data_IF_021441501503
#
_entry.id   IF_021441501503
#
_cell.length_a   1.000
_cell.length_b   1.000
_cell.length_c   1.000
_cell.angle_alpha   90.00
_cell.angle_beta   90.00
_cell.angle_gamma   90.00
#
_symmetry.space_group_name_H-M   'P 1'
#
loop_
_entity.id
_entity.type
_entity.pdbx_description
1 polymer ?
#
# COMPACT_ATOMS: atom_id res chain seq x y z
N UNK A 1 3.04 -22.47 0.67
CA UNK A 1 3.21 -20.90 0.65
C UNK A 1 2.93 -20.15 1.99
N UNK A 2 3.48 -19.95 2.87
CA UNK A 2 3.84 -18.70 3.80
C UNK A 2 3.28 -17.71 3.23
N UNK A 3 1.74 -17.20 3.58
CA UNK A 3 1.48 -15.98 3.64
C UNK A 3 1.79 -15.14 4.77
N UNK A 4 3.13 -14.32 4.74
CA UNK A 4 3.30 -13.52 5.74
C UNK A 4 2.43 -12.29 5.61
N UNK A 5 1.27 -12.52 6.49
CA UNK A 5 0.57 -11.54 6.83
C UNK A 5 1.32 -10.27 7.25
N UNK A 6 1.98 -9.47 6.91
CA UNK A 6 2.50 -8.34 7.50
C UNK A 6 1.30 -7.10 7.59
N UNK A 7 1.11 -6.98 9.35
CA UNK A 7 -0.51 -6.56 9.83
C UNK A 7 0.69 -4.94 10.05
N UNK A 8 -0.57 -4.06 9.18
CA UNK A 8 -0.49 -2.69 9.49
C UNK A 8 -0.27 -2.19 11.03
N UNK A 9 0.51 -1.40 11.21
CA UNK A 9 -0.46 -0.79 12.62
C UNK A 9 -0.07 1.08 12.31
N UNK A 10 -0.87 1.56 13.18
CA UNK A 10 -1.13 2.96 13.22
C UNK A 10 -0.83 3.19 14.47
N UNK A 11 -0.10 4.37 14.69
CA UNK A 11 1.18 5.02 15.66
C UNK A 11 -0.43 6.23 16.12
N UNK A 12 -1.08 6.31 17.28
CA UNK A 12 -1.70 7.68 17.56
C UNK A 12 -0.88 8.10 18.90
N UNK A 13 -0.34 9.31 18.46
CA UNK A 13 0.51 9.76 19.62
C UNK A 13 -0.14 10.92 20.44
N UNK A 14 0.48 11.23 21.83
CA UNK A 14 -0.32 11.89 22.65
C UNK A 14 0.15 13.37 22.24
N UNK A 15 -0.39 14.37 22.46
CA UNK A 15 0.30 16.06 22.37
C UNK A 15 1.16 16.31 23.37
N UNK A 16 2.33 16.58 23.17
CA UNK A 16 2.68 17.05 24.37
C UNK A 16 2.12 17.99 25.21
N UNK A 17 2.63 18.12 26.95
CA UNK A 17 2.24 18.75 27.44
C UNK A 17 3.19 19.76 28.10
N UNK A 18 4.61 19.24 28.14
CA UNK A 18 5.78 19.96 28.36
C UNK A 18 6.80 20.11 27.44
N UNK A 19 7.35 20.64 27.22
CA UNK A 19 9.06 21.01 26.50
C UNK A 19 9.63 19.42 27.00
N UNK A 20 10.25 18.87 25.82
CA UNK A 20 11.26 17.79 25.91
C UNK A 20 12.12 18.16 26.59
N UNK A 21 12.52 17.09 27.93
CA UNK A 21 13.64 17.54 28.56
C UNK A 21 15.02 16.39 28.66
N UNK A 22 14.78 15.34 27.41
CA UNK A 22 15.69 15.05 26.62
C UNK A 22 16.37 15.67 25.84
N UNK A 23 17.61 15.42 25.86
CA UNK A 23 18.55 15.73 24.38
C UNK A 23 19.41 17.44 24.44
N UNK A 24 18.54 18.27 25.38
CA UNK A 24 18.88 19.62 26.05
C UNK A 24 17.87 20.71 26.51
N UNK A 25 18.33 21.92 26.71
CA UNK A 25 17.26 23.05 27.18
C UNK A 25 16.39 23.60 25.48
N UNK A 26 15.34 22.93 25.58
CA UNK A 26 14.04 23.34 24.50
C UNK A 26 13.65 24.71 25.09
N UNK A 27 13.01 25.87 24.11
CA UNK A 27 12.58 26.99 24.54
C UNK A 27 11.46 27.00 23.99
N UNK A 28 10.65 27.56 24.28
CA UNK A 28 9.20 28.06 23.01
C UNK A 28 10.04 29.00 22.18
N UNK A 29 8.85 29.01 21.26
CA UNK A 29 9.51 30.56 19.96
C UNK A 29 9.12 31.53 21.09
N UNK A 30 9.41 32.73 20.65
CA UNK A 30 9.57 34.25 21.40
C UNK A 30 7.91 34.74 21.20
N UNK A 31 7.12 34.54 20.05
CA UNK A 31 6.03 35.07 19.18
C UNK A 31 5.53 33.62 18.63
N UNK A 32 4.00 33.63 18.47
CA UNK A 32 2.96 32.79 17.65
C UNK A 32 2.11 31.95 18.62
N UNK A 33 1.24 31.00 18.15
CA UNK A 33 -0.10 30.25 19.23
C UNK A 33 0.77 29.54 20.43
N UNK A 34 1.94 28.77 20.25
CA UNK A 34 3.02 28.09 21.04
C UNK A 34 3.81 28.66 22.19
N UNK A 35 3.96 29.87 21.98
CA UNK A 35 4.67 30.97 22.80
C UNK A 35 4.29 31.12 24.23
N UNK A 36 5.16 31.48 25.36
CA UNK A 36 4.74 31.69 26.50
C UNK A 36 3.73 33.27 26.26
N UNK A 37 3.44 33.60 25.42
CA UNK A 37 2.79 34.81 25.46
C UNK A 37 1.68 35.06 24.25
N UNK A 38 1.67 33.62 23.94
CA UNK A 38 0.78 33.23 23.14
C UNK A 38 -0.41 31.81 23.77
N UNK A 39 -1.05 31.10 23.69
CA UNK A 39 -1.89 30.21 24.02
C UNK A 39 -0.56 29.06 25.00
N UNK A 40 0.20 28.82 25.08
CA UNK A 40 1.43 28.00 25.04
C UNK A 40 1.10 26.97 24.63
N UNK A 41 1.62 25.68 25.25
CA UNK A 41 1.38 24.27 25.34
C UNK A 41 0.13 23.94 25.27
N UNK A 42 -0.96 22.57 24.97
CA UNK A 42 -1.46 22.12 25.51
C UNK A 42 -2.00 21.84 27.10
N UNK A 43 -2.64 22.24 27.69
CA UNK A 43 -2.49 21.70 29.31
C UNK A 43 -3.27 20.39 29.54
N UNK A 44 -4.04 19.74 29.06
CA UNK A 44 -3.98 18.41 28.53
C UNK A 44 -3.48 17.38 27.30
N UNK A 45 -3.23 16.07 27.76
CA UNK A 45 -2.93 15.21 26.47
C UNK A 45 -4.57 15.17 25.57
N UNK A 46 -3.96 15.37 24.36
CA UNK A 46 -5.33 14.44 23.48
C UNK A 46 -4.57 13.83 22.66
N UNK A 47 -5.03 12.53 21.86
CA UNK A 47 -4.80 12.01 20.82
C UNK A 47 -5.56 12.22 19.54
N UNK A 48 -4.72 12.26 18.40
CA UNK A 48 -5.33 12.61 16.99
C UNK A 48 -6.06 11.39 16.50
N UNK A 49 -7.52 11.74 16.05
CA UNK A 49 -8.50 10.72 15.72
C UNK A 49 -8.41 10.83 14.12
N UNK A 50 -8.02 9.58 13.37
CA UNK A 50 -8.61 9.05 12.38
C UNK A 50 -9.76 8.89 11.83
N UNK A 51 -10.31 9.58 10.89
CA UNK A 51 -11.86 9.27 10.56
C UNK A 51 -11.36 8.78 8.92
N UNK A 52 -12.46 7.18 8.84
CA UNK A 52 -12.04 6.55 8.04
C UNK A 52 -13.44 6.80 7.29
N UNK A 53 -13.87 7.24 6.69
CA UNK A 53 -15.49 7.42 6.10
C UNK A 53 -15.91 6.90 4.70
N UNK A 54 -14.59 6.57 4.08
CA UNK A 54 -14.49 5.60 2.67
C UNK A 54 -14.33 4.01 3.14
N UNK A 55 -15.05 3.22 2.39
CA UNK A 55 -14.50 1.42 3.09
C UNK A 55 -13.27 1.61 2.13
N UNK A 56 -13.29 2.11 0.53
CA UNK A 56 -12.23 1.42 -0.35
C UNK A 56 -11.07 2.12 0.59
N UNK A 57 -10.68 3.22 1.00
CA UNK A 57 -9.77 3.95 1.52
C UNK A 57 -9.21 3.10 2.80
N UNK A 58 -10.76 2.66 3.43
CA UNK A 58 -10.28 1.88 4.92
C UNK A 58 -9.58 0.24 4.20
N UNK A 59 -9.75 -0.17 2.88
CA UNK A 59 -9.06 -1.77 2.90
C UNK A 59 -7.44 -1.17 2.22
N UNK A 60 -7.10 -0.23 1.88
CA UNK A 60 -5.57 0.12 1.63
C UNK A 60 -5.08 0.18 2.98
N UNK A 61 -5.43 1.03 3.72
CA UNK A 61 -5.05 1.40 5.49
C UNK A 61 -5.12 0.30 6.12
N UNK A 62 -5.72 -1.33 5.70
CA UNK A 62 -6.03 -2.24 6.51
C UNK A 62 -7.26 -1.94 8.16
N UNK A 63 -7.58 -0.97 8.05
CA UNK A 63 -9.17 -0.52 8.80
C UNK A 63 -10.57 -0.22 8.29
N UNK A 64 -11.06 -1.17 9.39
CA UNK A 64 -12.86 -0.58 8.55
C UNK A 64 -12.83 0.64 9.08
N UNK A 65 -13.85 1.35 8.31
CA UNK A 65 -14.66 2.67 7.87
C UNK A 65 -14.91 2.96 9.47
N UNK A 66 -14.83 4.18 9.84
CA UNK A 66 -15.42 4.55 11.39
C UNK A 66 -13.57 5.47 11.94
N UNK A 67 -14.12 5.81 13.24
CA UNK A 67 -13.13 6.54 13.84
C UNK A 67 -12.12 6.12 14.94
N UNK A 68 -11.24 5.86 14.56
CA UNK A 68 -9.98 5.63 15.03
C UNK A 68 -9.26 6.15 16.22
N UNK A 69 -8.98 6.25 17.70
CA UNK A 69 -9.50 5.30 18.23
C UNK A 69 -11.14 5.72 17.75
N UNK A 70 -12.08 4.37 18.75
CA UNK A 70 -13.40 5.03 18.79
C UNK A 70 -13.62 6.28 19.72
N UNK A 71 -13.18 6.05 20.34
CA UNK A 71 -13.40 7.20 21.81
C UNK A 71 -12.37 8.07 22.02
N UNK A 72 -12.43 9.21 22.25
CA UNK A 72 -11.34 9.96 22.54
C UNK A 72 -10.26 10.02 23.46
N UNK A 73 -9.58 9.64 22.88
CA UNK A 73 -7.80 9.54 24.15
C UNK A 73 -7.37 9.79 24.36
N UNK A 74 -6.39 10.24 25.45
CA UNK A 74 -5.56 11.15 26.01
C UNK A 74 -3.89 10.69 26.27
N UNK A 75 -4.06 9.17 25.55
CA UNK A 75 -2.36 8.27 26.39
C UNK A 75 -2.32 7.54 24.60
N UNK A 76 -1.06 7.56 24.32
CA UNK A 76 -0.51 7.13 22.90
C UNK A 76 -1.11 5.59 23.12
N UNK A 77 -1.60 5.31 21.88
CA UNK A 77 -1.79 3.98 21.89
C UNK A 77 -1.12 3.61 20.14
N UNK A 78 -1.48 2.03 19.72
CA UNK A 78 -1.10 1.78 18.52
C UNK A 78 -2.24 0.64 18.39
N UNK A 79 -2.63 0.61 17.16
CA UNK A 79 -3.78 0.15 16.22
C UNK A 79 -3.55 -0.81 15.45
N UNK A 80 -3.51 -2.04 15.38
CA UNK A 80 -3.25 -3.31 14.39
C UNK A 80 -4.43 -2.74 13.39
N UNK A 81 -4.44 -3.09 12.28
CA UNK A 81 -5.18 -3.62 10.80
C UNK A 81 -5.83 -4.56 11.33
N UNK A 82 -6.96 -4.49 11.19
CA UNK A 82 -8.70 -5.02 11.63
C UNK A 82 -9.26 -5.71 10.31
N UNK A 83 -8.56 -5.08 9.27
CA UNK A 83 -8.90 -5.58 8.02
C UNK A 83 -7.60 -5.90 7.20
N UNK A 84 -7.32 -7.20 6.55
CA UNK A 84 -5.87 -7.70 5.89
C UNK A 84 -6.04 -6.39 4.35
N UNK A 85 -4.90 -5.43 4.73
CA UNK A 85 -5.06 -4.62 3.77
C UNK A 85 -4.84 -5.34 2.35
N UNK A 86 -5.30 -4.88 1.63
CA UNK A 86 -5.90 -5.34 0.56
C UNK A 86 -4.43 -5.02 -0.87
N UNK A 87 -3.49 -5.10 -0.37
CA UNK A 87 -2.26 -5.06 -1.66
C UNK A 87 -2.22 -6.45 -2.45
N UNK A 88 -2.98 -5.89 -3.64
CA UNK A 88 -3.84 -6.87 -4.34
C UNK A 88 -2.44 -7.99 -4.53
N UNK A 89 -2.93 -9.37 -3.93
CA UNK A 89 -2.46 -9.92 -3.74
C UNK A 89 -1.36 -10.86 -5.10
N UNK A 90 -1.92 -10.44 -6.51
CA UNK A 90 -1.46 -10.47 -7.91
C UNK A 90 -1.67 -9.93 -8.38
N UNK A 91 -0.47 -8.49 -9.08
CA UNK A 91 -1.10 -7.43 -9.44
C UNK A 91 -0.53 -7.62 -10.94
N UNK A 92 -0.41 -8.78 -11.27
CA UNK A 92 -0.10 -9.06 -13.28
C UNK A 92 0.07 -10.29 -13.13
N UNK A 93 0.04 -10.87 -14.58
CA UNK A 93 0.23 -12.02 -14.84
C UNK A 93 0.83 -11.83 -16.39
N UNK A 94 2.07 -12.09 -15.97
CA UNK A 94 3.27 -12.55 -17.14
C UNK A 94 3.08 -13.96 -17.95
N UNK A 95 2.45 -13.74 -19.50
CA UNK A 95 2.52 -14.62 -20.51
C UNK A 95 4.16 -14.85 -20.85
N UNK A 96 4.89 -15.73 -21.06
CA UNK A 96 6.17 -15.97 -22.16
C UNK A 96 6.01 -16.72 -22.63
N UNK A 97 6.61 -16.67 -23.79
CA UNK A 97 6.81 -17.79 -24.81
C UNK A 97 8.35 -17.91 -25.55
N UNK A 98 8.45 -19.13 -25.35
CA UNK A 98 9.91 -19.69 -25.73
C UNK A 98 10.19 -19.34 -27.79
N UNK A 99 9.01 -18.92 -28.15
CA UNK A 99 9.40 -18.27 -29.26
C UNK A 99 9.45 -16.91 -29.87
N UNK A 100 9.27 -16.46 -29.00
CA UNK A 100 9.72 -14.99 -28.71
C UNK A 100 11.14 -14.47 -28.93
N UNK A 101 11.42 -13.95 -30.04
CA UNK A 101 12.66 -13.29 -29.73
C UNK A 101 12.37 -11.33 -29.62
N UNK A 102 13.44 -11.16 -28.56
CA UNK A 102 14.05 -10.20 -28.01
C UNK A 102 15.07 -9.73 -27.33
N UNK A 103 15.99 -9.54 -28.22
CA UNK A 103 17.19 -9.79 -28.02
C UNK A 103 17.69 -8.20 -27.04
N UNK A 104 16.60 -7.50 -26.93
CA UNK A 104 17.62 -6.25 -26.11
C UNK A 104 16.92 -6.60 -24.72
N UNK A 105 16.48 -6.86 -24.20
CA UNK A 105 16.33 -7.19 -22.44
C UNK A 105 16.69 -8.57 -22.29
N UNK A 106 16.78 -8.86 -21.06
CA UNK A 106 17.31 -10.21 -20.51
C UNK A 106 16.40 -11.18 -20.27
N UNK A 107 14.80 -10.60 -20.17
CA UNK A 107 13.81 -11.43 -20.11
C UNK A 107 12.93 -11.31 -21.69
N UNK A 108 13.63 -11.45 -22.89
CA UNK A 108 13.12 -11.77 -24.03
C UNK A 108 12.02 -12.07 -24.45
N UNK A 109 10.99 -13.25 -23.60
CA UNK A 109 10.36 -14.16 -23.80
C UNK A 109 9.00 -13.94 -23.73
N UNK A 110 8.98 -12.59 -23.14
CA UNK A 110 7.47 -12.04 -22.73
C UNK A 110 6.28 -11.90 -23.77
N UNK A 111 5.20 -12.38 -23.82
CA UNK A 111 4.36 -12.30 -24.70
C UNK A 111 3.42 -11.18 -24.22
N UNK A 112 3.01 -10.84 -23.35
CA UNK A 112 2.21 -10.25 -23.20
C UNK A 112 2.15 -10.36 -21.02
N UNK A 113 1.80 -9.18 -20.61
CA UNK A 113 1.48 -8.68 -19.38
C UNK A 113 -0.14 -8.03 -18.84
N UNK A 114 -0.75 -8.97 -18.59
CA UNK A 114 -2.38 -7.95 -17.91
C UNK A 114 -2.60 -8.52 -16.57
N UNK A 115 -3.27 -7.54 -15.90
CA UNK A 115 -4.08 -7.49 -14.61
C UNK A 115 -5.50 -8.43 -14.37
N UNK A 116 -5.32 -8.79 -13.64
CA UNK A 116 -7.02 -9.89 -13.84
C UNK A 116 -7.95 -8.73 -13.77
N UNK A 117 -7.90 -7.47 -13.94
CA UNK A 117 -8.95 -6.53 -13.68
C UNK A 117 -9.29 -6.77 -12.35
N UNK A 118 -11.03 -6.87 -12.91
CA UNK A 118 -12.29 -7.03 -11.83
C UNK A 118 -12.62 -8.52 -11.31
N UNK A 119 -12.00 -9.12 -12.28
CA UNK A 119 -12.40 -10.72 -11.69
C UNK A 119 -11.58 -11.14 -10.57
N UNK A 120 -12.40 -11.47 -9.57
CA UNK A 120 -12.52 -12.55 -8.19
C UNK A 120 -11.93 -13.98 -8.36
N UNK A 121 -11.05 -14.14 -7.46
CA UNK A 121 -10.77 -15.49 -7.44
C UNK A 121 -11.41 -16.85 -7.53
N UNK A 122 -11.35 -17.53 -8.46
CA UNK A 122 -12.00 -18.21 -8.60
C UNK A 122 -12.88 -18.15 -9.94
N UNK A 123 -13.01 -16.50 -10.30
CA UNK A 123 -13.34 -16.49 -11.74
C UNK A 123 -12.54 -16.57 -13.09
N UNK A 124 -12.73 -16.91 -14.06
CA UNK A 124 -12.52 -16.81 -15.71
C UNK A 124 -12.03 -15.11 -15.91
N UNK A 125 -10.52 -15.15 -16.01
CA UNK A 125 -10.11 -13.67 -16.53
C UNK A 125 -10.04 -13.95 -17.83
N UNK A 126 -10.56 -13.17 -18.57
CA UNK A 126 -10.76 -12.38 -19.81
C UNK A 126 -9.51 -11.64 -20.55
N UNK A 127 -8.46 -11.49 -20.86
CA UNK A 127 -7.88 -11.09 -22.14
C UNK A 127 -8.04 -10.54 -23.11
N UNK A 128 -8.23 -9.49 -23.75
CA UNK A 128 -8.91 -9.34 -25.38
C UNK A 128 -8.33 -7.63 -25.18
N UNK A 129 -6.96 -7.90 -26.08
CA UNK A 129 -6.43 -6.33 -26.56
C UNK A 129 -8.01 -5.81 -27.83
N UNK A 130 -7.07 -4.43 -27.64
CA UNK A 130 -8.56 -3.85 -28.89
C UNK A 130 -7.32 -3.93 -29.94
N UNK A 131 -6.05 -4.07 -30.19
CA UNK A 131 -4.79 -3.76 -31.03
C UNK A 131 -4.61 -5.28 -30.48
N UNK A 132 -4.17 -5.58 -32.73
CA UNK A 132 -2.80 -6.73 -32.45
C UNK A 132 -1.90 -6.25 -32.00
N UNK A 133 -1.03 -7.32 -31.86
CA UNK A 133 0.24 -6.99 -31.42
C UNK A 133 1.07 -8.23 -31.91
N UNK A 134 2.06 -7.92 -33.05
CA UNK A 134 3.38 -8.87 -33.45
C UNK A 134 4.42 -8.88 -33.11
N UNK A 135 5.19 -9.71 -32.98
CA UNK A 135 6.41 -10.05 -32.52
C UNK A 135 7.29 -10.84 -32.70
N UNK A 136 8.57 -10.71 -32.61
CA UNK A 136 9.59 -10.79 -33.89
C UNK A 136 9.72 -12.90 -32.88
N UNK A 137 9.55 -13.45 -34.01
CA UNK A 137 9.79 -15.09 -34.05
C UNK A 137 11.62 -15.58 -33.98
N UNK A 138 12.00 -16.38 -33.15
CA UNK A 138 13.28 -16.94 -33.68
C UNK A 138 12.59 -17.87 -34.87
N UNK A 139 13.95 -17.44 -35.95
CA UNK A 139 13.74 -18.10 -37.32
C UNK A 139 14.41 -19.99 -36.76
N UNK A 140 13.28 -21.06 -37.55
CA UNK A 140 14.04 -22.25 -37.32
C UNK A 140 12.35 -22.66 -37.36
N UNK A 141 12.87 -24.29 -37.73
CA UNK A 141 11.87 -25.11 -37.60
C UNK A 141 11.59 -25.87 -35.99
N UNK A 142 10.12 -25.47 -35.81
CA UNK A 142 9.83 -26.23 -33.87
C UNK A 142 8.77 -27.10 -34.28
N UNK A 143 9.03 -28.26 -33.75
CA UNK A 143 7.67 -29.48 -33.26
C UNK A 143 7.00 -28.60 -32.27
N UNK A 144 7.20 -27.64 -31.18
CA UNK A 144 6.60 -27.64 -30.17
C UNK A 144 6.89 -26.12 -30.07
N UNK A 145 5.77 -25.13 -29.52
CA UNK A 145 6.03 -23.92 -28.58
C UNK A 145 5.40 -23.94 -27.18
N UNK A 146 6.40 -23.21 -26.28
CA UNK A 146 5.68 -23.70 -24.34
C UNK A 146 5.35 -22.39 -24.00
N UNK A 147 3.99 -22.24 -23.91
CA UNK A 147 3.63 -20.80 -23.00
C UNK A 147 3.58 -21.19 -21.79
N UNK A 148 4.11 -20.12 -20.71
CA UNK A 148 3.72 -20.32 -19.08
C UNK A 148 3.07 -18.73 -19.08
N UNK A 149 2.29 -18.70 -17.65
CA UNK A 149 2.00 -17.85 -17.14
C UNK A 149 2.80 -18.42 -15.61
N UNK A 150 3.02 -16.88 -15.41
CA UNK A 150 4.04 -16.49 -13.64
C UNK A 150 3.04 -15.28 -13.75
#
# INVERSE_FOLDING_TARGET
MKIQHSRKQFDFSATPTTLPTAGGTWERPASGLYSSGGTGLPMTTSVPRLIIDNAYFGKVVGLTAGTHPSVSATVSSAQLSNIIPQIHPLSSYIVRCDLIKNEYVASGDILSAFDRGDAQVGQLIFYKPSQYAWMNCINGSRTSITISIL
#
